data_IF_433824044859
#
_entry.id   IF_433824044859
#
_cell.length_a   1.000
_cell.length_b   1.000
_cell.length_c   1.000
_cell.angle_alpha   90.00
_cell.angle_beta   90.00
_cell.angle_gamma   90.00
#
_symmetry.space_group_name_H-M   'P 1'
#
loop_
_entity.id
_entity.type
_entity.pdbx_description
1 polymer ?
#
# COMPACT_ATOMS: atom_id res chain seq x y z
N UNK A 1 -18.63 -6.28 22.09
CA UNK A 1 -17.80 -6.04 20.94
C UNK A 1 -16.79 -5.86 21.37
N UNK A 2 -15.39 -5.85 20.98
CA UNK A 2 -13.73 -5.90 21.07
C UNK A 2 -13.94 -3.80 21.79
N UNK A 3 -12.89 -4.23 22.27
CA UNK A 3 -12.58 -2.74 22.99
C UNK A 3 -11.30 -2.49 22.47
N UNK A 4 -10.75 -1.78 21.44
CA UNK A 4 -9.46 -1.12 21.18
C UNK A 4 -9.22 0.05 22.03
N UNK A 5 -7.87 0.15 22.33
CA UNK A 5 -6.86 1.41 23.07
C UNK A 5 -6.07 1.41 22.54
N UNK A 6 -5.99 2.53 21.60
CA UNK A 6 -4.73 3.25 21.46
C UNK A 6 -4.03 4.34 21.71
N UNK A 7 -2.54 4.24 21.55
CA UNK A 7 -2.14 5.24 22.23
C UNK A 7 -1.51 6.55 20.93
N UNK A 8 -2.19 7.30 21.16
CA UNK A 8 -2.28 8.67 20.28
C UNK A 8 -1.41 10.29 20.87
N UNK A 9 -0.34 10.60 20.13
CA UNK A 9 -0.30 12.28 20.66
C UNK A 9 -1.04 13.03 20.85
N UNK A 10 -1.08 14.15 21.84
CA UNK A 10 -2.39 15.05 22.41
C UNK A 10 -2.47 15.83 20.94
N UNK A 11 -1.85 16.21 19.98
CA UNK A 11 -2.52 17.32 18.91
C UNK A 11 -3.44 16.07 17.93
N UNK A 12 -2.94 15.24 17.47
CA UNK A 12 -3.72 13.92 16.85
C UNK A 12 -5.30 13.50 17.66
N UNK A 13 -5.44 13.65 18.77
CA UNK A 13 -6.25 12.88 19.69
C UNK A 13 -6.88 14.36 19.94
N UNK A 14 -6.36 15.56 19.84
CA UNK A 14 -7.20 17.14 19.16
C UNK A 14 -7.76 17.08 18.03
N UNK A 15 -7.07 16.99 16.83
CA UNK A 15 -7.64 17.03 15.36
C UNK A 15 -8.57 15.67 15.12
N UNK A 16 -8.53 14.60 15.86
CA UNK A 16 -9.98 13.62 15.83
C UNK A 16 -10.89 14.34 16.64
N UNK A 17 -10.79 14.96 17.86
CA UNK A 17 -12.15 15.44 18.21
C UNK A 17 -12.88 16.46 17.49
N UNK A 18 -11.74 17.26 16.63
CA UNK A 18 -12.71 18.45 16.19
C UNK A 18 -13.65 18.06 14.45
N UNK A 19 -12.62 16.58 14.20
CA UNK A 19 -13.49 16.01 13.12
C UNK A 19 -14.96 15.60 13.31
N UNK A 20 -14.64 14.65 14.68
CA UNK A 20 -15.83 14.15 15.27
C UNK A 20 -16.62 15.25 15.44
N UNK A 21 -16.37 16.26 16.00
CA UNK A 21 -17.47 17.66 16.23
C UNK A 21 -18.27 17.92 14.66
N UNK A 22 -17.11 18.27 13.99
CA UNK A 22 -17.61 18.76 12.42
C UNK A 22 -18.66 18.07 11.91
N UNK A 23 -18.55 16.37 11.98
CA UNK A 23 -19.50 15.51 11.34
C UNK A 23 -20.21 15.11 12.51
N UNK A 24 -20.55 16.07 13.75
CA UNK A 24 -21.73 15.64 14.99
C UNK A 24 -21.47 14.11 15.43
N UNK A 25 -20.28 13.32 15.26
CA UNK A 25 -20.30 12.26 15.76
C UNK A 25 -19.21 11.82 17.14
N UNK A 26 -19.92 11.40 17.93
CA UNK A 26 -19.15 10.76 18.72
C UNK A 26 -17.36 10.42 18.25
N UNK A 27 -16.37 10.47 19.34
CA UNK A 27 -15.04 10.22 18.65
C UNK A 27 -15.02 8.48 18.61
N UNK A 28 -15.72 7.66 19.37
CA UNK A 28 -15.70 6.18 19.24
C UNK A 28 -16.26 6.07 17.41
N UNK A 29 -17.32 6.57 17.51
CA UNK A 29 -18.01 6.65 16.34
C UNK A 29 -17.65 7.12 14.86
N UNK A 30 -17.21 7.79 15.28
CA UNK A 30 -16.13 8.40 13.94
C UNK A 30 -15.18 7.28 13.23
N UNK A 31 -14.25 7.26 14.61
CA UNK A 31 -13.00 6.75 14.58
C UNK A 31 -13.26 4.86 14.03
N UNK A 32 -14.27 4.40 13.93
CA UNK A 32 -14.97 3.10 13.99
C UNK A 32 -15.38 3.68 12.17
N UNK A 33 -15.90 4.56 11.87
CA UNK A 33 -16.35 5.19 10.43
C UNK A 33 -14.94 5.10 9.73
N UNK A 34 -13.75 6.06 10.24
CA UNK A 34 -12.41 5.60 9.98
C UNK A 34 -11.84 4.66 9.47
N UNK A 35 -11.88 3.66 10.08
CA UNK A 35 -11.54 2.06 10.27
C UNK A 35 -12.06 1.54 9.06
N UNK A 36 -13.51 1.59 8.56
CA UNK A 36 -14.37 0.84 8.06
C UNK A 36 -14.07 1.61 6.77
N UNK A 37 -13.71 3.08 6.63
CA UNK A 37 -13.15 3.60 5.40
C UNK A 37 -12.18 3.29 4.78
N UNK A 38 -10.94 3.04 5.53
CA UNK A 38 -10.08 2.70 5.29
C UNK A 38 -9.81 0.68 4.91
N UNK A 39 -10.75 0.26 5.79
CA UNK A 39 -10.58 -0.76 4.92
C UNK A 39 -11.91 -1.53 4.09
N UNK A 40 -12.24 -0.63 3.20
CA UNK A 40 -13.24 -0.42 2.33
C UNK A 40 -12.97 -0.05 0.52
N UNK A 41 -11.94 1.37 0.89
CA UNK A 41 -11.87 2.37 0.46
C UNK A 41 -10.21 2.31 0.03
N UNK A 42 -9.48 2.28 0.85
CA UNK A 42 -7.83 1.95 0.72
C UNK A 42 -7.50 0.40 0.57
N UNK A 43 -8.11 -0.17 -0.06
CA UNK A 43 -7.46 -1.73 -0.47
C UNK A 43 -7.89 -1.57 -1.58
N UNK A 44 -6.75 -2.40 -2.46
CA UNK A 44 -6.41 -2.69 -3.80
C UNK A 44 -8.04 -3.03 -4.65
N UNK A 45 -8.23 -2.95 -5.25
CA UNK A 45 -9.61 -3.03 -5.88
C UNK A 45 -9.58 -4.47 -5.68
N UNK A 46 -11.12 -5.16 -5.98
CA UNK A 46 -11.14 -6.48 -6.15
C UNK A 46 -10.51 -7.38 -6.87
N UNK A 47 -9.83 -8.22 -6.75
CA UNK A 47 -9.26 -9.29 -7.47
C UNK A 47 -7.78 -8.40 -8.02
N UNK A 48 -7.42 -7.70 -7.45
CA UNK A 48 -5.81 -6.77 -7.88
C UNK A 48 -4.75 -7.55 -8.07
N UNK A 49 -4.76 -8.68 -6.92
CA UNK A 49 -3.51 -9.73 -6.65
C UNK A 49 -4.15 -10.56 -7.57
N UNK A 50 -4.83 -11.12 -7.90
CA UNK A 50 -5.32 -12.18 -8.97
C UNK A 50 -4.60 -11.58 -10.48
N UNK A 51 -4.63 -10.60 -10.25
CA UNK A 51 -4.01 -10.17 -12.30
C UNK A 51 -2.62 -10.34 -12.22
N UNK A 52 -1.54 -10.58 -10.92
CA UNK A 52 -0.28 -10.55 -10.54
C UNK A 52 -0.29 -12.36 -11.43
N UNK A 53 0.71 -12.18 -12.53
CA UNK A 53 1.11 -13.01 -13.40
C UNK A 53 -0.32 -14.02 -14.15
N UNK A 54 -1.20 -13.39 -14.04
CA UNK A 54 -2.64 -13.12 -14.93
C UNK A 54 -1.82 -13.31 -16.49
N UNK A 55 -1.09 -12.45 -16.94
CA UNK A 55 -1.10 -11.97 -18.21
C UNK A 55 -0.17 -13.99 -19.22
N UNK A 56 -1.09 -14.31 -19.52
CA UNK A 56 -0.20 -15.58 -20.22
C UNK A 56 0.43 -15.56 -21.80
N UNK A 57 0.95 -14.37 -21.47
CA UNK A 57 1.87 -13.83 -22.86
C UNK A 57 2.70 -14.74 -23.22
N UNK A 58 3.00 -15.34 -23.64
CA UNK A 58 3.93 -16.17 -24.01
C UNK A 58 5.44 -15.76 -24.88
N UNK A 59 5.36 -14.00 -24.93
CA UNK A 59 6.44 -13.53 -25.30
C UNK A 59 7.30 -13.04 -23.92
N UNK A 60 6.21 -12.90 -22.92
CA UNK A 60 7.28 -12.38 -21.63
C UNK A 60 8.00 -13.68 -21.03
N UNK A 61 8.52 -14.17 -21.78
CA UNK A 61 9.23 -15.49 -21.01
C UNK A 61 10.42 -14.88 -20.50
N UNK A 62 11.32 -15.53 -19.63
CA UNK A 62 12.24 -15.34 -18.50
C UNK A 62 13.32 -15.35 -19.91
N UNK A 63 14.11 -14.65 -20.26
CA UNK A 63 15.76 -15.23 -21.21
C UNK A 63 16.52 -16.03 -20.22
N UNK A 64 17.00 -16.69 -21.05
CA UNK A 64 17.83 -17.82 -20.46
C UNK A 64 18.81 -17.14 -19.88
N UNK A 65 19.28 -17.84 -18.59
CA UNK A 65 20.42 -17.76 -17.57
C UNK A 65 21.58 -17.85 -18.65
N UNK A 66 21.95 -17.21 -19.13
CA UNK A 66 23.22 -16.59 -19.63
C UNK A 66 24.38 -15.83 -18.77
N UNK A 67 25.48 -16.87 -18.76
CA UNK A 67 26.32 -16.47 -17.63
C UNK A 67 27.28 -15.23 -18.24
N UNK A 68 27.09 -14.62 -16.82
CA UNK A 68 27.66 -13.22 -17.45
C UNK A 68 28.64 -13.01 -17.57
N UNK A 69 28.88 -12.73 -19.35
CA UNK A 69 30.29 -12.21 -20.17
C UNK A 69 31.02 -11.51 -19.01
N UNK A 70 32.53 -11.59 -18.91
CA UNK A 70 33.76 -11.11 -18.05
C UNK A 70 34.18 -9.83 -19.08
N UNK A 71 33.72 -10.42 -20.47
CA UNK A 71 34.72 -9.46 -21.85
C UNK A 71 34.19 -8.11 -21.45
N UNK A 72 35.44 -7.50 -21.13
CA UNK A 72 34.89 -5.97 -21.14
C UNK A 72 34.16 -5.24 -21.88
N UNK A 73 34.01 -4.42 -21.65
CA UNK A 73 32.57 -3.78 -22.32
C UNK A 73 33.43 -2.71 -23.11
N UNK A 74 33.12 -2.63 -24.22
CA UNK A 74 34.67 -1.63 -24.92
C UNK A 74 34.67 -0.49 -25.03
N UNK A 75 32.90 -0.12 -24.52
CA UNK A 75 33.14 1.09 -23.81
C UNK A 75 33.95 2.24 -23.28
N UNK A 76 33.86 1.17 -22.14
CA UNK A 76 34.91 1.43 -20.85
C UNK A 76 36.35 1.55 -21.15
N UNK A 77 37.41 1.38 -22.22
CA UNK A 77 38.40 1.09 -23.03
C UNK A 77 38.77 2.77 -23.73
N UNK A 78 38.16 3.47 -23.64
CA UNK A 78 38.42 5.07 -24.03
C UNK A 78 38.64 5.48 -22.84
N UNK A 79 39.97 5.41 -22.11
CA UNK A 79 40.78 6.26 -21.07
C UNK A 79 42.00 6.32 -21.69
#
# INVERSE_FOLDING_TARGET
MPQLSLYLDDPMMEGLRQDASREGKTLSKFVAGVLKDHAENNRWPHGFFNLYGACEDGVLVEPPDEPFDLDPIPALELA
#
